data_IF_071358761012
#
_entry.id   IF_071358761012
#
_cell.length_a   1.000
_cell.length_b   1.000
_cell.length_c   1.000
_cell.angle_alpha   90.00
_cell.angle_beta   90.00
_cell.angle_gamma   90.00
#
_symmetry.space_group_name_H-M   'P 1'
#
loop_
_entity.id
_entity.type
_entity.pdbx_description
1 polymer ?
#
# COMPACT_ATOMS: atom_id res chain seq x y z
N UNK A 1 10.28 -2.95 14.64
CA UNK A 1 10.38 -3.72 13.55
C UNK A 1 9.31 -4.52 12.30
N UNK A 2 9.42 -4.38 11.90
CA UNK A 2 8.16 -4.62 10.73
C UNK A 2 7.82 -5.76 10.64
N UNK A 3 7.19 -6.72 10.59
CA UNK A 3 6.46 -8.05 10.35
C UNK A 3 5.86 -8.75 8.99
N UNK A 4 6.46 -8.46 7.86
CA UNK A 4 6.05 -8.80 6.87
C UNK A 4 5.39 -9.71 6.71
N UNK A 5 5.40 -11.14 7.35
CA UNK A 5 4.53 -12.35 7.59
C UNK A 5 2.90 -11.66 8.08
N UNK A 6 3.21 -10.85 9.25
CA UNK A 6 2.06 -10.52 9.61
C UNK A 6 1.17 -9.50 8.55
N UNK A 7 1.99 -8.90 7.79
CA UNK A 7 1.15 -7.86 7.09
C UNK A 7 0.32 -8.69 6.00
N UNK A 8 1.14 -9.35 5.17
CA UNK A 8 0.69 -10.34 4.88
C UNK A 8 -0.56 -11.26 5.03
N UNK A 9 -0.44 -11.69 5.94
CA UNK A 9 -1.76 -12.89 6.62
C UNK A 9 -3.16 -11.75 6.86
N UNK A 10 -2.62 -10.53 7.22
CA UNK A 10 -4.03 -9.68 7.25
C UNK A 10 -4.16 -9.28 6.06
N UNK A 11 -3.46 -9.14 4.63
CA UNK A 11 -3.95 -8.89 3.11
C UNK A 11 -4.93 -10.20 3.20
N UNK A 12 -4.00 -11.29 3.39
CA UNK A 12 -5.18 -12.66 2.99
C UNK A 12 -6.18 -12.65 3.53
N UNK A 13 -6.39 -12.47 4.86
CA UNK A 13 -7.09 -12.60 5.33
C UNK A 13 -8.72 -11.67 5.08
N UNK A 14 -8.32 -10.58 4.76
CA UNK A 14 -9.43 -9.18 4.71
C UNK A 14 -9.20 -8.83 3.26
N UNK A 15 -8.81 -9.81 2.08
CA UNK A 15 -8.57 -9.28 0.56
C UNK A 15 -10.11 -9.05 -0.18
N UNK A 16 -10.97 -9.49 0.50
CA UNK A 16 -12.37 -9.32 -0.14
C UNK A 16 -13.16 -9.26 0.68
N UNK A 17 -13.24 -8.53 1.99
CA UNK A 17 -13.82 -8.43 3.19
C UNK A 17 -13.37 -7.19 3.56
N UNK A 18 -14.22 -6.11 4.60
CA UNK A 18 -13.75 -4.91 5.04
C UNK A 18 -13.78 -5.17 6.53
N UNK A 19 -12.49 -4.78 7.57
CA UNK A 19 -12.65 -4.94 9.00
C UNK A 19 -12.90 -3.67 9.53
N UNK A 20 -14.49 -4.30 10.39
CA UNK A 20 -14.62 -3.89 11.64
C UNK A 20 -14.28 -2.83 12.27
N UNK A 21 -12.94 -2.98 12.66
CA UNK A 21 -12.21 -2.66 13.40
C UNK A 21 -11.65 -0.70 13.03
N UNK A 22 -12.01 -0.92 11.63
CA UNK A 22 -11.60 0.13 10.55
C UNK A 22 -12.66 1.20 10.02
N UNK A 23 -12.77 2.56 9.49
CA UNK A 23 -13.42 2.70 8.51
C UNK A 23 -13.59 2.22 7.41
N UNK A 24 -14.74 2.34 6.95
CA UNK A 24 -14.65 1.71 5.62
C UNK A 24 -14.63 2.93 4.51
N UNK A 25 -14.74 2.89 3.13
CA UNK A 25 -14.57 3.65 2.24
C UNK A 25 -14.75 3.00 0.59
N UNK A 26 -15.65 3.52 0.19
CA UNK A 26 -15.96 3.65 -1.16
C UNK A 26 -14.84 2.92 -1.99
N UNK A 27 -13.75 3.93 -2.36
CA UNK A 27 -12.69 3.83 -2.72
C UNK A 27 -11.26 3.46 -1.11
N UNK A 28 -10.99 2.27 -1.31
CA UNK A 28 -10.94 1.56 0.06
C UNK A 28 -9.28 1.03 -0.16
N UNK A 29 -8.08 1.20 -1.12
CA UNK A 29 -7.24 0.92 -1.90
C UNK A 29 -6.24 1.29 -0.80
N UNK A 30 -6.19 2.27 -0.47
CA UNK A 30 -5.36 2.69 0.64
C UNK A 30 -5.35 2.54 1.91
N UNK A 31 -6.43 2.46 2.30
CA UNK A 31 -7.22 2.08 3.82
C UNK A 31 -6.71 0.61 3.98
N UNK A 32 -6.75 -0.21 2.82
CA UNK A 32 -6.67 -1.84 3.13
C UNK A 32 -4.94 -2.21 3.22
N UNK A 33 -4.35 -0.79 2.24
CA UNK A 33 -2.73 -0.88 2.34
C UNK A 33 -2.26 -0.42 3.51
N UNK A 34 -2.94 0.49 4.23
CA UNK A 34 -2.29 0.89 5.62
C UNK A 34 -2.72 0.19 6.63
N UNK A 35 -3.88 -0.46 7.01
CA UNK A 35 -3.95 -1.88 7.86
C UNK A 35 -3.21 -2.85 7.92
N UNK A 36 -2.71 -3.55 6.01
CA UNK A 36 -1.69 -4.25 6.36
C UNK A 36 -0.40 -3.70 6.68
N UNK A 37 -0.43 -2.94 6.35
CA UNK A 37 1.07 -2.29 6.83
C UNK A 37 0.99 -1.78 8.55
N UNK A 38 0.19 -1.44 9.27
CA UNK A 38 -0.22 -1.47 10.41
C UNK A 38 -0.30 -2.57 11.19
N UNK A 39 -0.46 -3.86 10.62
CA UNK A 39 -0.75 -4.97 11.15
C UNK A 39 1.13 -5.38 11.05
N UNK A 40 1.41 -5.32 10.26
CA UNK A 40 3.14 -5.65 9.76
C UNK A 40 3.79 -4.70 11.15
N UNK A 41 3.14 -4.23 11.84
CA UNK A 41 3.66 -2.87 12.97
C UNK A 41 4.55 -2.12 12.72
N UNK A 42 4.03 -1.38 11.60
CA UNK A 42 4.48 -0.39 11.45
C UNK A 42 4.08 1.01 12.19
N UNK A 43 4.66 1.74 12.42
CA UNK A 43 4.45 2.85 13.28
C UNK A 43 3.63 4.44 13.00
N UNK A 44 2.52 4.23 13.40
CA UNK A 44 2.03 5.50 13.20
C UNK A 44 2.69 6.66 13.44
N UNK A 45 2.53 7.79 12.69
CA UNK A 45 3.54 9.24 13.09
C UNK A 45 2.47 10.26 12.36
N UNK A 46 3.20 11.57 13.19
CA UNK A 46 2.40 13.15 12.65
C UNK A 46 0.52 13.34 13.09
N UNK A 47 0.41 12.86 13.67
CA UNK A 47 -1.03 13.39 14.71
C UNK A 47 -0.61 14.45 15.50
N UNK A 48 -1.63 15.35 15.20
CA UNK A 48 -2.93 15.19 14.50
C UNK A 48 -3.20 16.14 13.31
N UNK A 49 -2.12 16.27 12.22
CA UNK A 49 -2.52 16.95 11.44
C UNK A 49 -2.68 15.94 10.05
N UNK A 50 -3.99 16.06 9.43
CA UNK A 50 -4.40 15.65 8.22
C UNK A 50 -3.40 15.18 7.26
N UNK A 51 -2.87 16.43 6.89
CA UNK A 51 -1.81 17.03 5.47
C UNK A 51 -0.67 16.40 5.63
N UNK A 52 -0.17 15.53 7.05
CA UNK A 52 1.26 15.06 7.15
C UNK A 52 0.85 13.90 7.98
N UNK A 53 2.34 13.08 7.72
CA UNK A 53 2.16 11.73 8.32
C UNK A 53 1.72 10.98 8.02
N UNK A 54 1.36 9.58 8.53
CA UNK A 54 0.97 8.40 8.27
C UNK A 54 0.14 7.97 9.44
N UNK A 55 -1.30 7.78 9.97
CA UNK A 55 -2.07 7.57 11.26
C UNK A 55 -3.32 7.46 10.84
N UNK A 56 -4.17 6.92 11.84
CA UNK A 56 -5.79 7.14 12.50
C UNK A 56 -5.39 6.61 13.57
N UNK A 57 -6.47 7.73 13.74
CA UNK A 57 -6.20 7.38 15.47
C UNK A 57 -8.00 8.57 15.87
N UNK A 58 -8.71 7.67 16.59
CA UNK A 58 -10.12 8.40 17.45
C UNK A 58 -10.71 9.08 16.28
N UNK A 59 -11.00 7.80 15.32
CA UNK A 59 -11.90 8.00 14.07
C UNK A 59 -11.46 8.83 13.08
N UNK A 60 -10.56 9.39 13.30
CA UNK A 60 -9.67 10.70 12.19
C UNK A 60 -8.62 9.94 11.85
N UNK A 61 -7.99 10.68 10.35
CA UNK A 61 -7.10 9.81 9.88
C UNK A 61 -6.41 10.91 9.05
N UNK A 62 -4.91 10.63 8.35
CA UNK A 62 -4.75 11.57 7.71
C UNK A 62 -4.79 11.16 6.50
N UNK A 63 -4.46 11.84 5.00
CA UNK A 63 -4.92 11.87 3.83
C UNK A 63 -3.57 10.80 3.55
N UNK A 64 -2.64 10.19 3.83
CA UNK A 64 -1.42 9.37 3.34
C UNK A 64 -2.35 8.22 4.10
N UNK A 65 -2.78 7.94 4.62
CA UNK A 65 -3.65 6.57 5.31
C UNK A 65 -4.28 6.24 4.21
N UNK A 66 -5.62 7.07 3.45
CA UNK A 66 -6.96 6.44 3.33
C UNK A 66 -6.26 7.32 0.99
N UNK A 67 -5.72 7.80 0.91
CA UNK A 67 -6.01 8.07 -0.22
C UNK A 67 -4.37 7.88 -1.24
N UNK A 68 -4.38 6.86 -2.05
CA UNK A 68 -3.13 6.75 -2.57
C UNK A 68 -1.97 7.56 -3.21
N UNK A 69 -2.35 8.44 -3.89
CA UNK A 69 -1.78 9.91 -4.40
C UNK A 69 -0.84 10.11 -3.07
N UNK A 70 -1.54 10.43 -1.49
CA UNK A 70 -0.49 10.85 -0.34
C UNK A 70 -0.22 9.60 0.23
N UNK A 71 -0.78 8.84 -0.25
CA UNK A 71 0.64 7.31 0.10
C UNK A 71 1.85 7.59 -0.18
N UNK A 72 1.61 7.50 -1.72
CA UNK A 72 2.80 7.52 -2.27
C UNK A 72 3.60 8.50 -2.18
N UNK A 73 3.53 9.35 -1.98
CA UNK A 73 4.10 10.80 -1.35
C UNK A 73 5.03 10.54 -0.22
N UNK A 74 4.36 10.20 0.90
CA UNK A 74 4.70 9.89 1.94
C UNK A 74 5.81 8.52 2.08
N UNK A 75 5.48 7.63 1.29
CA UNK A 75 6.47 6.60 0.81
C UNK A 75 7.78 6.79 0.76
N UNK A 76 8.21 7.60 -0.50
CA UNK A 76 8.84 8.96 -1.25
C UNK A 76 9.40 9.63 -0.52
N UNK A 77 8.99 10.29 0.81
CA UNK A 77 9.83 11.40 1.73
C UNK A 77 9.62 11.08 2.67
N UNK A 78 9.33 10.14 3.55
CA UNK A 78 9.57 10.05 5.05
C UNK A 78 10.64 9.33 5.31
N UNK A 79 10.80 9.95 6.80
CA UNK A 79 12.26 9.84 7.10
C UNK A 79 12.10 9.12 8.78
N UNK A 80 10.47 9.41 9.23
CA UNK A 80 10.05 9.03 10.06
C UNK A 80 9.24 7.98 10.58
N UNK A 81 9.11 7.11 11.82
CA UNK A 81 7.37 6.45 11.31
C UNK A 81 7.73 5.01 9.77
N UNK A 82 6.82 5.14 9.76
CA UNK A 82 6.84 3.91 8.60
C UNK A 82 7.85 4.90 7.52
N UNK A 83 8.13 3.76 7.09
CA UNK A 83 9.67 4.61 5.72
C UNK A 83 9.46 3.18 4.64
N UNK A 84 10.18 3.79 3.69
CA UNK A 84 10.84 2.75 2.40
C UNK A 84 11.60 3.64 1.72
N UNK A 85 12.08 2.27 0.92
CA UNK A 85 12.92 2.87 -0.23
C UNK A 85 12.51 2.41 -1.76
N UNK A 86 12.75 3.54 -2.26
CA UNK A 86 12.38 3.40 -3.96
C UNK A 86 13.09 2.42 -4.38
N UNK A 87 12.74 1.34 -5.37
CA UNK A 87 13.40 0.31 -6.46
C UNK A 87 12.91 0.48 -7.45
N UNK A 88 14.05 0.01 -8.57
CA UNK A 88 13.69 0.66 -9.95
C UNK A 88 12.76 -0.61 -10.73
N UNK A 89 12.81 -1.82 -10.02
CA UNK A 89 11.90 -3.13 -10.58
C UNK A 89 11.32 -3.32 -10.00
N UNK A 90 9.62 -4.51 -9.96
CA UNK A 90 8.92 -5.02 -8.74
C UNK A 90 9.46 -6.32 -8.59
N UNK A 91 10.34 -6.60 -8.96
CA UNK A 91 11.20 -8.20 -9.12
C UNK A 91 11.72 -7.70 -7.69
N UNK A 92 12.69 -6.79 -7.57
CA UNK A 92 12.99 -6.40 -6.27
C UNK A 92 12.31 -6.43 -5.27
N UNK A 93 10.70 -6.19 -5.02
CA UNK A 93 9.86 -6.36 -3.89
C UNK A 93 10.52 -7.69 -3.42
N UNK A 94 9.64 -7.88 -1.74
CA UNK A 94 9.46 -9.04 -1.43
C UNK A 94 7.70 -8.52 -0.29
N UNK A 95 8.06 -9.94 0.18
CA UNK A 95 6.39 -9.86 1.15
C UNK A 95 6.04 -8.59 1.52
N UNK A 96 4.81 -8.15 1.62
CA UNK A 96 4.61 -6.58 2.50
C UNK A 96 5.51 -5.58 1.99
N UNK A 97 5.66 -5.62 1.01
CA UNK A 97 5.93 -4.05 0.05
C UNK A 97 5.03 -3.82 -0.48
N UNK A 98 5.19 -2.79 -0.99
CA UNK A 98 3.87 -1.64 -1.67
C UNK A 98 4.22 -1.53 -2.97
N UNK A 99 3.19 -1.61 -3.98
CA UNK A 99 3.64 -1.01 -5.53
C UNK A 99 2.30 0.33 -5.59
N UNK A 100 2.83 1.70 -5.85
CA UNK A 100 1.98 2.44 -6.67
C UNK A 100 1.59 2.41 -7.98
N UNK A 101 0.22 2.99 -8.36
CA UNK A 101 0.00 2.70 -9.69
C UNK A 101 -0.62 4.12 -9.99
N UNK A 102 0.01 4.42 -11.52
CA UNK A 102 -0.62 5.95 -12.04
C UNK A 102 -1.26 5.54 -13.07
N UNK A 103 -2.40 5.10 -13.19
CA UNK A 103 -3.12 3.83 -14.46
C UNK A 103 -2.94 5.02 -15.78
N UNK A 104 -3.11 6.17 -16.05
CA UNK A 104 -2.91 7.25 -16.93
C UNK A 104 -1.89 7.35 -17.18
N UNK A 105 -0.86 7.78 -16.39
CA UNK A 105 0.59 8.11 -16.36
C UNK A 105 0.36 9.66 -16.29
N UNK A 106 -0.96 10.24 -15.50
CA UNK A 106 -1.05 11.77 -15.84
C UNK A 106 -0.24 12.47 -14.71
N UNK A 107 0.38 11.90 -13.93
CA UNK A 107 1.10 12.28 -12.09
C UNK A 107 0.11 11.63 -10.98
N UNK A 108 -0.95 11.66 -11.10
CA UNK A 108 -1.92 11.38 -10.22
C UNK A 108 -1.66 9.62 -9.73
N UNK A 109 -1.72 9.48 -8.62
CA UNK A 109 -1.24 7.69 -8.06
C UNK A 109 -2.98 7.24 -7.88
N UNK A 110 -3.71 6.70 -8.39
CA UNK A 110 -4.85 6.21 -8.48
C UNK A 110 -5.07 4.99 -7.31
N UNK A 111 -3.78 4.03 -7.05
CA UNK A 111 -4.11 2.60 -6.27
C UNK A 111 -2.91 2.47 -5.95
N UNK A 112 -3.32 1.44 -5.05
CA UNK A 112 -1.97 0.88 -3.95
C UNK A 112 -2.30 -0.35 -3.94
N UNK A 113 -1.43 -1.73 -3.50
CA UNK A 113 -1.40 -2.43 -3.93
C UNK A 113 0.08 -3.48 -2.96
N UNK A 114 -0.14 -4.35 -1.59
CA UNK A 114 0.55 -4.95 -1.08
C UNK A 114 1.21 -6.45 -1.76
N UNK A 115 2.65 -6.51 -1.49
CA UNK A 115 3.20 -8.10 -2.16
C UNK A 115 2.41 -9.28 -1.41
N UNK A 116 1.94 -10.05 -1.57
CA UNK A 116 1.34 -10.94 -0.68
C UNK A 116 2.03 -12.38 -1.05
N UNK A 117 2.23 -12.60 -2.10
CA UNK A 117 2.78 -13.90 -2.74
C UNK A 117 3.74 -13.45 -3.88
N UNK A 118 4.37 -14.91 -4.88
CA UNK A 118 5.44 -14.72 -5.69
C UNK A 118 5.24 -15.69 -6.70
N UNK A 119 5.15 -15.66 -7.86
CA UNK A 119 5.62 -16.63 -8.90
C UNK A 119 7.01 -16.25 -9.15
N UNK A 120 8.18 -17.49 -9.18
CA UNK A 120 9.38 -17.50 -9.22
C UNK A 120 9.52 -15.49 -8.67
N UNK A 121 9.96 -15.04 -9.78
CA UNK A 121 10.73 -13.32 -9.50
C UNK A 121 9.53 -12.52 -9.23
N UNK A 122 8.49 -12.68 -9.95
CA UNK A 122 6.97 -12.02 -10.28
C UNK A 122 6.42 -11.61 -8.83
N UNK A 123 6.19 -10.43 -8.20
CA UNK A 123 5.31 -10.14 -7.48
C UNK A 123 3.91 -10.53 -7.74
N UNK A 124 2.91 -11.24 -6.79
CA UNK A 124 1.70 -11.06 -6.50
C UNK A 124 1.15 -10.54 -5.41
N UNK A 125 -0.24 -9.25 -5.57
CA UNK A 125 -0.23 -8.57 -4.93
C UNK A 125 -2.07 -8.70 -4.44
N UNK A 126 -2.56 -8.15 -3.56
CA UNK A 126 -3.64 -8.15 -2.81
C UNK A 126 -3.90 -6.22 -2.73
N UNK A 127 -5.21 -6.60 -3.27
CA UNK A 127 -5.57 -4.84 -3.73
C UNK A 127 -7.12 -4.62 -3.15
N UNK A 128 -7.81 -3.78 -2.64
CA UNK A 128 -9.17 -3.37 -2.30
C UNK A 128 -9.71 -2.33 -3.49
N UNK A 129 -10.95 -1.98 -3.46
CA UNK A 129 -11.82 -1.68 -4.67
C UNK A 129 -12.21 -2.21 -5.46
N UNK A 130 -11.21 -2.71 -6.18
CA UNK A 130 -11.42 -3.95 -6.90
C UNK A 130 -10.80 -5.58 -6.49
N UNK A 131 -11.65 -5.66 -5.65
CA UNK A 131 -10.78 -7.05 -4.59
C UNK A 131 -10.01 -7.38 -5.21
N UNK A 132 -8.60 -8.52 -4.95
CA UNK A 132 -7.82 -8.52 -5.61
C UNK A 132 -7.12 -9.52 -4.51
N UNK A 133 -6.74 -10.76 -5.49
CA UNK A 133 -5.66 -11.76 -4.70
C UNK A 133 -5.06 -12.27 -5.16
N UNK A 134 -3.36 -12.24 -4.98
CA UNK A 134 -2.41 -13.00 -5.72
C UNK A 134 -2.60 -12.46 -6.96
N UNK A 135 -3.23 -11.53 -6.92
CA UNK A 135 -3.06 -11.25 -8.94
C UNK A 135 -1.68 -10.58 -9.28
N UNK A 136 -1.51 -10.84 -11.11
CA UNK A 136 0.13 -10.07 -11.05
C UNK A 136 0.06 -9.01 -11.20
N UNK A 137 1.36 -8.60 -10.38
CA UNK A 137 1.61 -7.30 -9.99
C UNK A 137 1.28 -6.09 -10.95
N UNK A 138 1.76 -6.19 -12.49
CA UNK A 138 1.55 -5.29 -13.68
C UNK A 138 0.11 -5.02 -14.01
N UNK A 139 -0.73 -5.52 -13.69
CA UNK A 139 -2.16 -5.08 -13.43
C UNK A 139 -2.81 -5.05 -15.56
N UNK A 140 -2.24 -5.51 -15.92
CA UNK A 140 -2.65 -5.20 -17.69
C UNK A 140 -3.39 -6.25 -17.57
N UNK A 141 -4.48 -7.00 -17.09
CA UNK A 141 -5.66 -7.63 -16.88
C UNK A 141 -6.83 -6.59 -16.89
N UNK A 142 -6.30 -5.40 -16.09
CA UNK A 142 -7.63 -4.55 -15.42
C UNK A 142 -8.40 -3.65 -16.77
N UNK A 143 -9.27 -3.27 -16.46
CA UNK A 143 -10.19 -2.24 -17.23
C UNK A 143 -9.47 -0.85 -16.57
N UNK A 144 -8.70 -0.61 -15.59
CA UNK A 144 -8.09 0.88 -15.66
C UNK A 144 -6.69 0.51 -16.65
N UNK A 145 -5.56 -0.22 -16.60
CA UNK A 145 -4.73 -0.49 -17.35
C UNK A 145 -4.45 0.56 -18.50
N UNK A 146 -3.56 1.02 -18.68
CA UNK A 146 -3.28 1.96 -20.17
C UNK A 146 -2.25 1.58 -19.95
N UNK A 147 -1.76 1.82 -21.72
CA UNK A 147 -0.02 1.50 -22.22
C UNK A 147 0.65 2.60 -21.48
N UNK A 148 0.12 3.46 -21.07
CA UNK A 148 0.87 4.67 -20.68
C UNK A 148 1.36 4.50 -19.01
N UNK A 149 0.23 3.44 -18.49
CA UNK A 149 0.69 3.23 -16.79
C UNK A 149 2.22 3.35 -16.01
N UNK A 150 2.36 4.28 -15.11
CA UNK A 150 3.73 4.23 -14.63
C UNK A 150 3.04 3.53 -12.87
N UNK A 151 4.46 2.88 -12.45
CA UNK A 151 4.21 2.35 -11.41
C UNK A 151 5.62 2.75 -10.53
N UNK A 152 5.68 2.68 -8.76
CA UNK A 152 6.67 3.33 -8.40
C UNK A 152 6.51 2.03 -7.06
N UNK A 153 8.11 1.25 -7.19
CA UNK A 153 8.03 0.16 -6.24
C UNK A 153 8.63 0.82 -5.31
N UNK A 154 7.60 -0.07 -3.59
CA UNK A 154 8.68 0.41 -2.74
C UNK A 154 8.55 -0.50 -1.41
N UNK A 155 10.21 -1.10 -1.88
CA UNK A 155 10.19 -1.78 -0.67
C UNK A 155 10.13 -1.45 1.28
N UNK A 156 9.52 -1.71 2.05
CA UNK A 156 8.97 -1.06 3.15
C UNK A 156 10.70 -1.48 4.02
N UNK A 157 10.62 -0.59 5.13
CA UNK A 157 12.25 -0.75 5.91
C UNK A 157 11.76 -1.77 6.75
N UNK A 158 12.57 -2.76 7.10
CA UNK A 158 12.04 -3.77 8.50
C UNK A 158 12.36 -2.95 9.70
N UNK A 159 13.35 -1.84 9.67
CA UNK A 159 13.50 -0.92 11.07
C UNK A 159 13.34 0.56 10.77
N UNK A 160 12.45 1.28 11.94
CA UNK A 160 12.07 2.64 12.13
C UNK A 160 12.99 3.09 12.54
N UNK A 161 13.26 4.32 12.53
CA UNK A 161 13.77 4.99 13.48
C UNK A 161 13.13 6.11 14.12
#
# INVERSE_FOLDING_TARGET
MYNREAAVRYANQWWDSRNPAFPAFDVDCTNFISQCLLAGGAPMHGYPNRQSGWWLRGGTWSFSWSVSHSLRWYLAGSKKGLTAKQVSTAQELGLGDVISYDFEGDGRYDHSTIVTAKDGSEPLVNAHTFDAQHRHWAYKDSYMFSPNAKYVFFKINDQFS
#
